data_IF_560325938455
#
_entry.id   IF_560325938455
#
_cell.length_a   1.000
_cell.length_b   1.000
_cell.length_c   1.000
_cell.angle_alpha   90.00
_cell.angle_beta   90.00
_cell.angle_gamma   90.00
#
_symmetry.space_group_name_H-M   'P 1'
#
loop_
_entity.id
_entity.type
_entity.pdbx_description
1 polymer ?
#
# COMPACT_ATOMS: atom_id res chain seq x y z
N UNK A 1 19.99 14.03 -2.02
CA UNK A 1 20.00 12.73 -1.03
C UNK A 1 20.33 13.32 0.15
N UNK A 2 21.07 14.84 0.52
CA UNK A 2 21.32 15.34 1.94
C UNK A 2 20.52 15.73 2.89
N UNK A 3 19.33 14.88 2.38
CA UNK A 3 18.35 14.75 3.95
C UNK A 3 18.66 14.09 4.63
N UNK A 4 19.21 12.95 4.21
CA UNK A 4 19.23 11.99 5.05
C UNK A 4 20.76 11.98 6.40
N UNK A 5 20.66 12.57 7.25
CA UNK A 5 21.68 12.88 8.30
C UNK A 5 22.73 11.73 8.68
N UNK A 6 22.32 10.66 8.69
CA UNK A 6 23.09 9.68 8.96
C UNK A 6 23.64 8.61 8.04
N UNK A 7 23.31 8.94 6.96
CA UNK A 7 23.02 7.89 5.78
C UNK A 7 22.39 7.26 5.63
N UNK A 8 22.23 6.67 4.35
CA UNK A 8 21.24 5.19 3.65
C UNK A 8 21.67 3.90 3.65
N UNK A 9 20.78 3.25 3.97
CA UNK A 9 21.45 1.42 3.53
C UNK A 9 20.71 1.40 1.69
N UNK A 10 21.85 1.15 0.90
CA UNK A 10 21.17 1.12 -0.17
C UNK A 10 21.54 -0.49 -0.71
N UNK A 11 20.31 -0.29 -1.41
CA UNK A 11 19.80 -1.70 -2.07
C UNK A 11 19.89 -1.35 -3.42
N UNK A 12 21.32 -2.30 -4.28
CA UNK A 12 21.70 -2.38 -5.20
C UNK A 12 20.55 -3.35 -6.18
N UNK A 13 19.50 -3.94 -5.48
CA UNK A 13 19.12 -4.85 -6.34
C UNK A 13 17.46 -4.46 -6.00
N UNK A 14 16.56 -4.57 -7.37
CA UNK A 14 15.40 -4.15 -7.37
C UNK A 14 14.61 -5.12 -6.71
N UNK A 15 13.99 -5.05 -5.64
CA UNK A 15 13.14 -6.32 -5.39
C UNK A 15 11.12 -5.30 -5.31
N UNK A 16 10.82 -6.92 -5.86
CA UNK A 16 9.86 -6.41 -6.18
C UNK A 16 8.48 -6.39 -5.21
N UNK A 17 8.96 -6.71 -4.27
CA UNK A 17 7.92 -6.44 -3.08
C UNK A 17 8.55 -5.16 -2.10
N UNK A 18 9.19 -4.42 -2.58
CA UNK A 18 9.63 -3.07 -1.82
C UNK A 18 8.82 -2.19 -3.13
N UNK A 19 8.55 -2.52 -4.07
CA UNK A 19 7.14 -1.65 -4.96
C UNK A 19 6.19 -0.54 -4.35
N UNK A 20 6.34 0.26 -4.83
CA UNK A 20 4.93 1.25 -4.47
C UNK A 20 4.17 1.25 -5.28
N UNK A 21 3.10 0.43 -4.74
CA UNK A 21 1.77 -0.35 -5.45
C UNK A 21 0.07 0.53 -5.10
N UNK A 22 0.63 0.86 -3.89
CA UNK A 22 -0.67 1.58 -3.78
C UNK A 22 -1.09 3.27 -3.89
N UNK A 23 -1.94 3.54 -4.63
CA UNK A 23 -1.93 5.56 -4.10
C UNK A 23 -1.42 5.66 -2.39
N UNK A 24 -0.79 6.96 -2.61
CA UNK A 24 -0.85 7.75 -1.86
C UNK A 24 -0.78 8.95 -1.77
N UNK A 25 -1.73 9.18 -2.73
CA UNK A 25 -2.74 10.46 -3.11
C UNK A 25 -1.34 11.81 -3.31
N UNK A 26 -0.81 11.65 -3.84
CA UNK A 26 1.06 12.36 -4.36
C UNK A 26 1.27 11.71 -5.96
N UNK A 27 1.72 12.00 -6.84
CA UNK A 27 2.08 12.03 -8.37
C UNK A 27 2.87 13.18 -8.44
N UNK A 28 3.55 12.47 -9.59
CA UNK A 28 4.39 13.44 -10.57
C UNK A 28 4.18 13.99 -12.08
N UNK A 29 4.13 15.34 -12.28
CA UNK A 29 4.20 14.99 -13.83
C UNK A 29 5.34 14.56 -14.61
N UNK A 30 4.37 13.59 -15.50
CA UNK A 30 5.14 12.85 -16.74
C UNK A 30 4.99 13.69 -17.72
N UNK A 31 5.74 13.16 -18.90
CA UNK A 31 5.62 13.84 -20.27
C UNK A 31 4.36 12.85 -20.94
N UNK A 32 4.06 13.68 -21.93
CA UNK A 32 2.57 12.93 -22.28
C UNK A 32 2.64 13.54 -23.58
N UNK A 33 1.65 12.89 -24.62
CA UNK A 33 0.84 13.74 -25.39
C UNK A 33 -0.82 13.61 -25.10
N UNK A 34 -0.83 15.50 -26.02
CA UNK A 34 -2.50 15.08 -25.86
C UNK A 34 -3.08 14.65 -27.28
N UNK A 35 -4.97 14.21 -27.34
CA UNK A 35 -5.76 13.63 -28.06
C UNK A 35 -5.35 14.06 -29.48
N UNK A 36 -4.54 15.31 -29.67
CA UNK A 36 -3.90 15.75 -30.80
C UNK A 36 -2.83 16.05 -31.44
N UNK A 37 -1.62 15.02 -30.06
CA UNK A 37 -0.38 15.10 -30.50
C UNK A 37 0.67 15.58 -30.55
N UNK A 38 0.01 16.93 -29.47
CA UNK A 38 1.21 18.43 -28.75
C UNK A 38 1.51 17.55 -27.58
N UNK A 39 2.89 17.48 -27.00
CA UNK A 39 3.59 17.57 -26.24
C UNK A 39 3.04 18.24 -24.63
N UNK A 40 2.54 17.23 -23.40
CA UNK A 40 1.85 17.70 -22.31
C UNK A 40 2.78 17.08 -20.96
N UNK A 41 2.60 18.09 -20.29
CA UNK A 41 2.59 17.18 -18.98
C UNK A 41 1.38 17.08 -18.07
N UNK A 42 1.36 15.70 -18.05
CA UNK A 42 0.05 14.88 -17.02
C UNK A 42 0.68 14.56 -16.14
N UNK A 43 -0.20 14.59 -14.93
CA UNK A 43 -0.24 14.26 -13.43
C UNK A 43 -0.25 13.39 -13.19
N UNK A 44 0.18 12.25 -12.90
CA UNK A 44 0.52 10.73 -12.42
C UNK A 44 0.51 10.40 -11.66
N UNK A 45 -0.39 9.75 -10.92
CA UNK A 45 -0.32 9.14 -9.39
C UNK A 45 1.40 8.26 -9.29
N UNK A 46 2.29 8.42 -8.37
CA UNK A 46 3.13 7.61 -7.94
C UNK A 46 3.88 6.38 -8.21
N UNK A 47 2.56 6.08 -7.57
CA UNK A 47 2.22 4.22 -7.64
C UNK A 47 2.22 3.71 -9.49
N UNK A 48 2.22 4.60 -10.33
CA UNK A 48 1.68 4.30 -11.82
C UNK A 48 2.96 4.98 -12.67
N UNK A 49 4.03 5.66 -11.48
CA UNK A 49 5.21 6.35 -12.45
C UNK A 49 6.30 5.32 -12.14
N UNK A 50 7.11 4.70 -13.16
CA UNK A 50 7.98 3.90 -13.13
C UNK A 50 9.40 4.18 -12.07
N UNK A 51 10.16 3.49 -10.76
CA UNK A 51 10.65 3.66 -9.56
C UNK A 51 11.71 2.81 -9.59
N UNK A 52 12.46 2.92 -8.50
CA UNK A 52 13.48 2.04 -8.18
C UNK A 52 13.84 2.59 -6.45
N UNK A 53 13.67 1.57 -5.71
CA UNK A 53 13.54 1.91 -4.20
C UNK A 53 15.21 1.69 -4.08
N UNK A 54 15.53 2.77 -3.93
CA UNK A 54 17.04 2.81 -3.74
C UNK A 54 17.73 2.47 -2.33
N UNK A 55 16.44 2.39 -1.16
CA UNK A 55 17.21 2.08 0.13
C UNK A 55 16.72 2.43 1.37
N UNK A 56 16.46 2.62 2.69
CA UNK A 56 16.16 2.96 4.05
C UNK A 56 17.15 3.98 4.28
N UNK A 57 16.84 5.12 5.33
CA UNK A 57 17.95 6.21 5.95
C UNK A 57 17.81 5.04 6.86
N UNK A 58 19.43 5.43 7.55
CA UNK A 58 20.00 4.91 8.83
C UNK A 58 19.24 5.97 9.52
N UNK A 59 19.05 5.39 10.94
CA UNK A 59 18.57 6.28 12.01
C UNK A 59 16.93 6.12 12.07
N UNK A 60 16.56 5.84 10.83
CA UNK A 60 14.46 5.78 10.53
C UNK A 60 14.48 4.89 9.33
N UNK A 61 14.88 3.21 9.83
CA UNK A 61 14.77 2.23 9.21
C UNK A 61 13.09 2.33 8.14
N UNK A 62 12.05 2.33 8.97
CA UNK A 62 11.08 2.75 8.35
C UNK A 62 10.83 3.70 7.17
N UNK A 63 11.53 4.24 6.89
CA UNK A 63 11.53 5.63 5.65
C UNK A 63 12.21 5.07 4.76
N UNK A 64 11.47 4.48 3.69
CA UNK A 64 11.89 3.77 2.57
C UNK A 64 12.53 5.34 1.27
N UNK A 65 13.42 5.22 0.45
CA UNK A 65 13.41 5.90 -0.61
C UNK A 65 13.63 5.32 -1.35
N UNK A 66 13.14 6.27 -2.56
CA UNK A 66 13.07 6.07 -4.35
C UNK A 66 13.32 6.87 -4.61
N UNK A 67 13.78 6.93 -6.01
CA UNK A 67 14.08 7.18 -7.39
C UNK A 67 13.02 7.25 -8.44
N UNK A 68 12.12 8.15 -8.60
CA UNK A 68 11.17 8.48 -9.79
C UNK A 68 11.77 8.38 -10.94
N UNK A 69 11.47 7.84 -12.30
CA UNK A 69 11.98 8.12 -13.38
C UNK A 69 10.37 8.52 -14.06
N UNK A 70 9.98 9.67 -14.57
CA UNK A 70 8.71 10.54 -15.35
C UNK A 70 9.05 10.00 -16.83
N UNK A 71 10.33 10.23 -17.29
CA UNK A 71 10.51 10.08 -18.45
C UNK A 71 10.29 8.53 -19.09
N UNK A 72 10.52 7.41 -18.79
CA UNK A 72 10.08 5.81 -18.37
C UNK A 72 8.50 5.97 -19.29
N UNK A 73 7.85 6.70 -18.66
CA UNK A 73 6.42 6.31 -18.27
C UNK A 73 5.46 6.60 -19.54
N UNK A 74 6.12 7.06 -20.97
CA UNK A 74 6.14 6.66 -21.74
C UNK A 74 6.20 5.50 -22.87
N UNK A 75 6.69 5.16 -22.10
CA UNK A 75 7.99 3.65 -23.37
C UNK A 75 7.01 2.53 -22.87
N UNK A 76 6.81 1.62 -24.29
CA UNK A 76 6.17 0.46 -24.40
C UNK A 76 5.94 -0.48 -23.06
N UNK A 77 7.60 -0.93 -22.43
CA UNK A 77 7.38 -1.48 -21.29
C UNK A 77 7.18 -1.26 -20.29
N UNK A 78 6.22 -0.01 -19.89
CA UNK A 78 6.03 0.32 -18.95
C UNK A 78 4.58 1.05 -18.86
N UNK A 79 3.76 0.38 -20.40
CA UNK A 79 2.24 0.68 -20.57
C UNK A 79 1.26 -0.18 -19.09
N UNK A 80 2.17 -1.43 -18.84
CA UNK A 80 1.26 -2.30 -17.81
C UNK A 80 2.19 -2.57 -16.35
N UNK A 81 3.58 -1.44 -16.30
CA UNK A 81 4.54 -2.33 -15.40
C UNK A 81 5.10 -0.50 -14.85
N UNK A 82 4.90 -0.72 -13.48
CA UNK A 82 6.15 0.48 -13.03
C UNK A 82 7.23 -0.55 -12.09
N UNK A 83 7.84 -1.23 -12.57
CA UNK A 83 9.17 -2.24 -12.55
C UNK A 83 10.08 -1.50 -13.21
N UNK A 84 11.02 -1.03 -13.53
CA UNK A 84 12.17 -1.24 -14.23
C UNK A 84 12.58 -2.67 -14.75
N UNK A 85 12.40 -2.41 -16.17
CA UNK A 85 13.07 -3.74 -16.77
C UNK A 85 14.52 -3.76 -16.43
N UNK A 86 14.75 -5.32 -16.82
CA UNK A 86 16.39 -5.80 -16.58
C UNK A 86 16.88 -5.26 -17.43
N UNK A 87 16.72 -4.34 -18.54
CA UNK A 87 18.10 -3.05 -19.23
C UNK A 87 17.77 -2.04 -18.73
N UNK A 88 16.60 -1.61 -18.24
CA UNK A 88 16.41 -0.36 -17.54
C UNK A 88 17.54 -0.61 -16.01
N UNK A 89 17.12 -1.41 -15.63
CA UNK A 89 18.15 -1.67 -14.53
C UNK A 89 18.96 -1.58 -14.42
N UNK A 90 19.83 -2.55 -15.25
CA UNK A 90 21.28 -2.60 -15.57
C UNK A 90 21.82 -1.26 -15.72
N UNK A 91 21.14 -0.35 -16.86
CA UNK A 91 21.60 0.70 -17.35
C UNK A 91 21.76 1.71 -16.49
N UNK A 92 20.72 1.31 -15.60
CA UNK A 92 20.97 2.62 -13.95
C UNK A 92 22.09 2.38 -13.44
N UNK A 93 21.86 1.37 -12.76
CA UNK A 93 22.96 0.82 -12.16
C UNK A 93 24.37 0.92 -12.36
N UNK A 94 24.98 0.24 -13.74
CA UNK A 94 26.48 0.16 -14.57
C UNK A 94 26.42 1.40 -14.75
N UNK A 95 25.80 2.45 -15.63
CA UNK A 95 26.08 3.56 -16.46
C UNK A 95 25.69 4.87 -15.15
N UNK A 96 25.52 4.92 -14.34
CA UNK A 96 24.72 5.71 -13.49
C UNK A 96 25.05 5.88 -12.11
N UNK A 97 24.57 5.36 -11.46
CA UNK A 97 24.53 5.13 -10.04
C UNK A 97 25.88 4.67 -9.40
N UNK A 98 26.32 3.34 -9.62
CA UNK A 98 27.78 2.45 -9.11
C UNK A 98 28.85 3.74 -9.67
N UNK A 99 29.08 4.03 -11.05
CA UNK A 99 30.04 5.31 -11.52
C UNK A 99 29.71 6.45 -10.72
N UNK A 100 28.69 6.73 -10.30
CA UNK A 100 28.63 8.19 -9.74
C UNK A 100 28.84 7.65 -8.08
N UNK A 101 28.64 7.02 -7.67
CA UNK A 101 29.25 6.07 -6.14
C UNK A 101 30.63 6.23 -6.03
N UNK A 102 31.19 5.76 -7.00
CA UNK A 102 32.48 5.19 -7.21
C UNK A 102 33.39 6.65 -7.04
N UNK A 103 33.04 7.82 -8.04
CA UNK A 103 33.49 8.93 -8.11
C UNK A 103 33.50 9.82 -6.57
N UNK A 104 32.04 9.78 -5.94
CA UNK A 104 32.05 10.82 -4.77
C UNK A 104 32.57 10.01 -3.52
N UNK A 105 32.49 8.37 -3.81
CA UNK A 105 32.94 7.88 -2.25
C UNK A 105 34.62 7.30 -2.15
N UNK A 106 35.22 8.64 -1.73
CA UNK A 106 36.74 8.85 -1.95
C UNK A 106 37.41 7.76 -0.34
N UNK A 107 37.03 6.25 -0.66
CA UNK A 107 37.42 4.92 0.13
C UNK A 107 37.32 4.06 -0.39
N UNK A 108 38.65 3.22 -0.49
CA UNK A 108 38.41 2.06 -1.80
C UNK A 108 37.92 0.91 -0.61
N UNK A 109 38.31 1.30 0.67
CA UNK A 109 37.64 -0.55 1.82
C UNK A 109 36.18 -0.08 1.73
N UNK A 110 35.29 0.81 1.42
CA UNK A 110 34.49 0.97 1.53
C UNK A 110 33.39 0.17 0.33
N UNK A 111 34.09 0.79 -1.00
CA UNK A 111 33.97 0.67 -2.33
C UNK A 111 33.98 -0.87 -2.33
N UNK A 112 35.09 -1.50 -2.39
CA UNK A 112 35.34 -2.94 -1.71
C UNK A 112 34.16 -3.39 -1.16
N UNK A 113 33.20 -3.32 -0.40
CA UNK A 113 32.16 -4.21 -0.02
C UNK A 113 30.93 -3.56 -1.26
N UNK A 114 30.94 -2.88 -2.15
CA UNK A 114 29.70 -2.51 -2.88
C UNK A 114 29.85 -3.53 -4.34
N UNK A 115 28.87 -3.95 -5.00
CA UNK A 115 28.62 -5.13 -5.90
C UNK A 115 28.84 -4.13 -7.71
N UNK A 116 29.92 -4.73 -7.94
CA UNK A 116 30.90 -4.03 -9.22
C UNK A 116 29.65 -3.37 -10.18
N UNK A 117 28.53 -4.38 -9.95
CA UNK A 117 27.61 -4.42 -11.24
C UNK A 117 25.96 -4.38 -10.75
N UNK A 118 24.94 -4.79 -11.52
CA UNK A 118 23.62 -4.67 -11.31
C UNK A 118 23.80 -6.49 -11.32
N UNK A 119 24.33 -7.17 -12.47
CA UNK A 119 24.66 -8.66 -12.62
C UNK A 119 25.22 -9.07 -11.52
N UNK A 120 26.03 -8.67 -10.44
CA UNK A 120 26.71 -8.94 -9.20
C UNK A 120 25.71 -9.09 -8.29
N UNK A 121 24.96 -8.02 -8.43
CA UNK A 121 23.75 -7.21 -7.03
C UNK A 121 22.89 -8.16 -7.25
N UNK A 122 22.28 -8.39 -8.45
CA UNK A 122 21.37 -9.62 -8.62
C UNK A 122 21.70 -11.53 -8.31
N UNK A 123 22.97 -11.47 -8.69
CA UNK A 123 23.76 -12.98 -8.58
C UNK A 123 23.62 -12.95 -6.72
N UNK A 124 24.30 -12.18 -6.17
CA UNK A 124 24.51 -12.13 -5.15
C UNK A 124 23.57 -12.24 -4.17
N UNK A 125 22.28 -11.33 -4.53
CA UNK A 125 20.75 -11.61 -3.98
C UNK A 125 20.42 -13.21 -3.84
N UNK A 126 20.97 -14.09 -4.76
CA UNK A 126 19.96 -15.33 -5.07
C UNK A 126 20.99 -16.17 -3.94
N UNK A 127 22.03 -16.33 -3.88
CA UNK A 127 23.26 -17.09 -3.21
C UNK A 127 22.96 -17.85 -2.21
N UNK A 128 21.85 -17.24 -0.82
CA UNK A 128 21.97 -18.29 -0.15
C UNK A 128 20.57 -19.30 -0.78
N UNK A 129 20.03 -19.15 -1.91
CA UNK A 129 18.36 -19.36 -2.00
C UNK A 129 19.26 -20.89 -3.41
N UNK A 130 20.14 -20.29 -3.73
CA UNK A 130 20.67 -21.15 -4.80
C UNK A 130 21.72 -22.02 -4.89
N UNK A 131 22.84 -21.41 -3.61
CA UNK A 131 24.15 -22.22 -3.31
C UNK A 131 23.95 -23.31 -1.99
N UNK A 132 22.62 -22.48 -1.45
CA UNK A 132 22.42 -23.10 0.08
C UNK A 132 21.79 -24.61 -0.35
N UNK A 133 22.38 -25.68 0.88
CA UNK A 133 21.58 -27.14 0.47
C UNK A 133 20.45 -27.50 1.60
N UNK A 134 20.00 -26.20 2.62
CA UNK A 134 19.39 -26.39 3.02
C UNK A 134 17.14 -26.59 2.93
N UNK A 135 16.82 -27.19 3.02
CA UNK A 135 15.17 -27.15 2.79
C UNK A 135 14.57 -25.47 2.61
N UNK A 136 14.24 -25.23 1.65
CA UNK A 136 13.58 -23.79 1.61
C UNK A 136 13.08 -23.35 2.64
N UNK A 137 13.42 -22.96 3.64
CA UNK A 137 12.74 -21.89 5.02
C UNK A 137 12.83 -20.48 4.77
N UNK A 138 13.77 -20.17 3.78
CA UNK A 138 14.31 -18.87 3.59
C UNK A 138 13.53 -18.54 2.22
N UNK A 139 12.93 -17.01 1.86
CA UNK A 139 12.82 -16.32 0.63
C UNK A 139 13.85 -16.60 -0.07
N UNK A 140 12.95 -16.72 -1.50
CA UNK A 140 14.35 -17.10 -2.80
C UNK A 140 15.18 -15.96 -2.62
N UNK A 141 15.29 -14.46 -2.62
CA UNK A 141 16.11 -13.46 -2.49
C UNK A 141 16.35 -12.98 -1.33
N UNK A 142 17.48 -12.39 -0.83
CA UNK A 142 18.57 -12.02 0.39
C UNK A 142 17.84 -10.39 -0.45
N UNK A 143 17.48 -9.00 0.92
CA UNK A 143 18.21 -8.12 0.80
C UNK A 143 19.16 -7.76 1.16
N UNK A 144 20.44 -7.66 0.33
CA UNK A 144 21.38 -6.98 0.78
C UNK A 144 21.66 -5.32 0.83
N UNK A 145 21.94 -5.47 2.06
CA UNK A 145 22.17 -3.29 2.40
C UNK A 145 23.70 -3.21 2.17
N UNK A 146 23.98 -2.12 1.79
CA UNK A 146 25.28 -1.43 1.57
C UNK A 146 25.21 0.51 1.97
N UNK A 147 25.67 0.47 2.92
CA UNK A 147 25.84 1.86 3.77
C UNK A 147 26.32 3.13 3.57
N UNK A 148 25.73 3.73 2.53
CA UNK A 148 26.35 4.98 2.15
C UNK A 148 26.16 5.84 3.14
N UNK A 149 27.69 6.59 3.57
CA UNK A 149 27.79 7.68 4.95
C UNK A 149 27.52 8.82 4.67
N UNK A 150 26.51 9.96 5.07
CA UNK A 150 26.00 10.67 4.92
C UNK A 150 27.27 12.17 3.89
N UNK A 151 27.67 11.82 4.22
CA UNK A 151 29.06 13.07 3.30
C UNK A 151 29.13 13.06 2.38
N UNK A 152 29.12 11.35 1.57
CA UNK A 152 28.80 11.00 0.39
C UNK A 152 27.05 12.04 -0.24
N UNK A 153 26.34 11.90 0.24
CA UNK A 153 24.77 11.54 -0.30
C UNK A 153 24.65 13.09 -1.35
N UNK A 154 24.96 14.04 -0.69
CA UNK A 154 24.32 14.99 -1.52
C UNK A 154 25.36 15.44 -2.89
N UNK A 155 26.61 15.62 -2.52
CA UNK A 155 27.67 14.88 -3.71
C UNK A 155 26.96 13.81 -4.50
N UNK A 156 26.59 13.51 -4.44
CA UNK A 156 25.97 11.90 -5.08
C UNK A 156 24.67 12.40 -5.98
N UNK A 157 23.89 13.05 -5.51
CA UNK A 157 22.70 13.36 -5.74
C UNK A 157 22.93 14.20 -7.00
N UNK A 158 23.76 15.01 -6.92
CA UNK A 158 24.18 16.09 -7.81
C UNK A 158 25.14 15.41 -8.99
N UNK A 159 26.08 14.19 -8.70
CA UNK A 159 26.69 13.96 -9.86
C UNK A 159 25.77 12.85 -11.36
N UNK A 160 24.43 12.29 -9.82
CA UNK A 160 24.04 11.62 -10.97
C UNK A 160 22.77 12.43 -11.75
N UNK A 161 21.82 13.75 -11.46
CA UNK A 161 21.63 14.51 -12.26
C UNK A 161 22.29 14.87 -13.47
N UNK A 162 23.65 15.50 -12.89
CA UNK A 162 25.16 16.07 -13.80
C UNK A 162 25.49 14.89 -14.67
N UNK A 163 25.26 13.55 -14.49
CA UNK A 163 25.83 12.21 -15.01
C UNK A 163 24.09 12.35 -16.89
N UNK A 164 23.33 12.17 -16.09
CA UNK A 164 22.30 12.05 -17.00
C UNK A 164 21.80 13.47 -18.11
N UNK A 165 22.28 14.51 -17.44
CA UNK A 165 21.96 15.40 -18.47
C UNK A 165 22.95 16.00 -19.89
N UNK A 166 24.22 15.40 -19.15
CA UNK A 166 25.46 15.58 -20.08
C UNK A 166 25.59 14.70 -20.97
N UNK A 167 24.90 13.28 -20.56
CA UNK A 167 24.71 12.04 -21.66
C UNK A 167 23.59 11.69 -22.34
N UNK A 168 23.52 11.96 -23.76
CA UNK A 168 22.43 12.17 -24.37
C UNK A 168 21.77 10.35 -24.68
N UNK A 169 22.74 9.42 -24.17
CA UNK A 169 22.57 7.90 -23.87
C UNK A 169 21.65 7.57 -22.69
N UNK A 170 21.45 8.85 -22.06
CA UNK A 170 20.72 8.20 -20.29
C UNK A 170 19.49 9.12 -20.71
N UNK A 171 19.08 9.72 -21.65
CA UNK A 171 17.85 10.63 -21.96
C UNK A 171 16.74 10.08 -21.28
N UNK A 172 16.38 8.77 -21.55
CA UNK A 172 15.13 8.05 -20.56
C UNK A 172 15.58 8.40 -18.61
N UNK A 173 16.14 8.58 -18.16
CA UNK A 173 15.84 8.57 -16.65
C UNK A 173 16.00 10.62 -16.36
N UNK A 174 16.14 11.36 -17.78
CA UNK A 174 15.77 13.23 -17.23
C UNK A 174 14.70 13.19 -16.31
N UNK A 175 14.43 13.88 -15.60
CA UNK A 175 13.78 14.25 -14.45
C UNK A 175 13.30 13.28 -13.48
N UNK A 176 14.80 12.49 -12.62
CA UNK A 176 14.45 11.44 -11.67
C UNK A 176 14.49 12.18 -10.54
N UNK A 177 13.42 11.69 -9.84
CA UNK A 177 12.87 12.45 -8.64
C UNK A 177 13.17 11.88 -7.29
N UNK A 178 13.50 12.40 -6.14
CA UNK A 178 13.56 11.84 -5.16
C UNK A 178 12.21 11.36 -4.20
N UNK A 179 11.79 10.54 -3.62
CA UNK A 179 10.41 10.41 -2.67
C UNK A 179 10.91 9.86 -1.74
N UNK A 180 10.49 10.42 -0.56
CA UNK A 180 10.75 9.50 0.45
C UNK A 180 9.18 8.74 1.32
N UNK A 181 9.14 7.63 2.13
CA UNK A 181 7.77 7.17 2.45
C UNK A 181 8.46 6.64 3.32
N UNK A 182 7.49 6.38 4.72
CA UNK A 182 7.49 5.35 5.55
C UNK A 182 6.06 4.90 5.71
N UNK A 183 6.08 3.94 6.12
CA UNK A 183 4.69 2.40 5.76
C UNK A 183 4.68 1.89 7.53
N UNK A 184 3.62 1.79 7.97
CA UNK A 184 3.77 0.64 8.76
C UNK A 184 4.01 1.30 10.44
N UNK A 185 4.18 2.39 10.44
CA UNK A 185 4.79 3.29 11.57
C UNK A 185 3.41 3.56 12.97
N UNK A 186 2.58 3.13 12.33
CA UNK A 186 1.46 3.36 13.12
C UNK A 186 1.20 3.24 14.95
N UNK A 187 2.03 1.85 14.95
CA UNK A 187 1.42 1.25 16.19
C UNK A 187 2.84 1.78 17.08
N UNK A 188 4.22 2.37 16.80
CA UNK A 188 4.95 2.86 16.73
C UNK A 188 5.29 3.80 17.52
N UNK A 189 4.71 5.07 16.82
CA UNK A 189 4.16 6.33 17.55
C UNK A 189 3.11 6.24 18.01
N UNK A 190 1.94 5.31 18.58
CA UNK A 190 1.02 5.34 19.34
C UNK A 190 1.36 5.50 20.76
N UNK A 191 0.73 6.58 20.98
CA UNK A 191 0.48 7.21 22.50
C UNK A 191 -0.27 7.62 23.37
N UNK A 192 -0.62 7.49 24.55
CA UNK A 192 -1.87 7.71 25.25
C UNK A 192 -2.66 9.44 24.77
N UNK A 193 -1.17 10.45 24.85
CA UNK A 193 -1.27 11.81 24.06
C UNK A 193 -1.06 11.95 22.99
N UNK A 194 -1.87 13.08 21.93
CA UNK A 194 -0.83 13.93 20.98
C UNK A 194 0.54 14.37 21.16
N UNK A 195 0.70 14.81 22.15
CA UNK A 195 2.03 15.47 22.88
C UNK A 195 2.88 14.53 23.22
N UNK A 196 2.75 13.02 23.08
CA UNK A 196 3.66 12.01 23.72
C UNK A 196 3.93 11.63 22.31
N UNK A 197 2.84 11.36 21.23
CA UNK A 197 3.59 10.87 20.23
C UNK A 197 3.98 11.19 18.92
N UNK A 198 3.76 12.76 19.12
CA UNK A 198 4.44 13.94 18.54
C UNK A 198 6.03 14.46 18.70
N UNK A 199 6.24 14.35 20.03
CA UNK A 199 7.19 14.73 21.06
C UNK A 199 8.21 13.31 20.43
N UNK A 200 7.57 11.92 20.53
CA UNK A 200 8.63 10.74 20.11
C UNK A 200 9.07 10.54 18.64
N UNK A 201 8.19 11.42 17.41
CA UNK A 201 8.22 11.04 16.22
C UNK A 201 9.23 12.21 16.05
N UNK A 202 8.76 13.27 16.13
CA UNK A 202 9.56 14.84 16.00
C UNK A 202 11.31 14.46 16.61
N UNK A 203 11.22 13.72 17.65
CA UNK A 203 13.15 13.82 17.65
C UNK A 203 13.72 12.37 16.88
N UNK A 204 12.76 11.58 16.22
CA UNK A 204 13.13 10.43 15.73
C UNK A 204 13.82 11.04 14.15
N UNK A 205 12.75 11.90 13.98
CA UNK A 205 12.72 12.46 12.53
C UNK A 205 13.83 13.90 12.23
N UNK A 206 13.81 14.82 13.48
CA UNK A 206 14.67 15.50 13.31
C UNK A 206 16.33 15.17 13.66
N UNK A 207 16.73 13.82 14.65
CA UNK A 207 17.67 13.19 14.81
C UNK A 207 18.38 12.54 13.21
N UNK A 208 17.11 11.92 12.31
CA UNK A 208 17.51 11.21 11.12
C UNK A 208 17.55 12.14 9.73
N UNK A 209 17.03 13.64 10.10
CA UNK A 209 16.40 14.14 8.73
C UNK A 209 17.15 15.50 8.94
N UNK A 210 17.77 16.14 8.29
CA UNK A 210 18.21 17.68 7.35
C UNK A 210 17.10 18.62 7.16
N UNK A 211 16.57 19.48 7.35
CA UNK A 211 15.65 20.12 6.98
C UNK A 211 16.02 20.96 6.02
N UNK A 212 17.16 21.22 6.08
CA UNK A 212 17.76 22.06 4.85
C UNK A 212 17.56 21.42 3.34
N UNK A 213 17.16 20.24 3.33
CA UNK A 213 16.96 19.37 2.13
C UNK A 213 15.58 18.75 1.90
N UNK A 214 14.59 19.17 2.59
CA UNK A 214 12.86 19.10 2.02
C UNK A 214 12.89 20.66 2.47
N UNK A 215 11.43 20.75 1.76
CA UNK A 215 10.14 21.67 2.14
C UNK A 215 9.04 21.29 3.36
N UNK A 216 8.85 21.69 4.47
CA UNK A 216 8.14 21.49 4.98
C UNK A 216 6.52 21.48 4.44
N UNK A 217 6.40 22.26 3.65
CA UNK A 217 4.70 22.26 3.04
C UNK A 217 4.44 21.21 2.02
N UNK A 218 5.53 20.57 1.18
CA UNK A 218 5.81 19.60 0.45
C UNK A 218 6.36 18.06 1.55
N UNK A 219 6.12 18.13 2.91
CA UNK A 219 6.43 16.65 3.53
C UNK A 219 5.52 16.07 4.23
N UNK A 220 4.83 15.28 4.53
CA UNK A 220 3.35 15.17 5.02
C UNK A 220 3.45 14.16 6.12
N UNK A 221 2.32 14.21 7.41
CA UNK A 221 2.43 13.16 8.29
C UNK A 221 1.14 12.95 8.58
N UNK A 222 0.73 11.84 8.81
CA UNK A 222 -0.83 11.42 9.05
C UNK A 222 -0.90 11.45 10.63
N UNK A 223 -1.48 12.29 10.92
CA UNK A 223 -1.70 12.80 12.16
C UNK A 223 -3.57 12.09 12.70
N UNK A 224 -3.36 11.29 13.79
CA UNK A 224 -4.26 9.68 13.93
C UNK A 224 -4.55 10.16 15.08
N UNK A 225 -5.49 9.39 15.35
CA UNK A 225 -6.68 9.28 16.49
C UNK A 225 -7.12 8.11 16.76
N UNK A 226 -7.13 7.05 17.61
CA UNK A 226 -8.21 5.83 17.67
C UNK A 226 -9.23 6.10 18.83
N UNK A 227 -10.19 5.47 18.93
CA UNK A 227 -11.29 5.58 20.06
C UNK A 227 -11.73 4.17 20.32
N UNK A 228 -11.34 3.15 21.31
CA UNK A 228 -11.69 2.30 21.79
C UNK A 228 -12.78 2.55 23.01
N UNK A 229 -13.89 1.73 23.33
CA UNK A 229 -14.49 1.16 24.39
C UNK A 229 -13.95 1.46 25.60
N UNK A 230 -14.34 2.32 26.84
CA UNK A 230 -13.37 2.27 28.26
C UNK A 230 -13.06 1.04 28.80
N UNK A 231 -14.42 -0.04 28.18
CA UNK A 231 -14.24 -1.28 28.66
C UNK A 231 -12.97 -1.87 27.32
N UNK A 232 -12.14 -1.97 27.21
CA UNK A 232 -11.38 -2.44 25.80
C UNK A 232 -10.22 -3.22 26.73
N UNK A 233 -10.83 -4.47 26.02
CA UNK A 233 -9.77 -6.15 26.08
C UNK A 233 -8.67 -6.32 25.35
N UNK A 234 -7.77 -6.50 25.60
CA UNK A 234 -6.35 -7.20 25.04
C UNK A 234 -6.66 -9.01 25.14
N UNK A 235 -5.82 -9.76 23.81
CA UNK A 235 -6.05 -11.32 24.73
C UNK A 235 -5.32 -11.69 25.63
N UNK A 236 -5.88 -12.53 26.70
CA UNK A 236 -5.28 -12.61 28.05
C UNK A 236 -6.01 -12.18 29.04
N UNK A 237 -6.24 -10.74 28.57
CA UNK A 237 -6.92 -9.74 29.78
C UNK A 237 -7.63 -10.53 30.73
N UNK A 238 -8.11 -10.37 32.06
CA UNK A 238 -9.17 -10.20 33.09
C UNK A 238 -10.02 -9.36 32.41
N UNK A 239 -11.21 -9.96 31.71
CA UNK A 239 -12.58 -9.16 31.32
C UNK A 239 -13.21 -9.36 32.61
N UNK A 240 -13.20 -8.07 33.25
CA UNK A 240 -14.57 -8.40 34.60
C UNK A 240 -15.92 -9.31 34.32
N UNK A 241 -16.31 -9.31 35.07
CA UNK A 241 -17.51 -10.66 35.00
C UNK A 241 -18.40 -9.79 34.64
N UNK A 242 -18.81 -8.37 34.72
CA UNK A 242 -19.94 -7.99 34.10
C UNK A 242 -19.78 -7.04 32.61
N UNK A 243 -18.52 -7.42 32.25
CA UNK A 243 -18.17 -6.51 30.63
C UNK A 243 -17.40 -7.56 29.65
N UNK A 244 -18.15 -7.23 28.41
CA UNK A 244 -17.49 -7.82 27.09
C UNK A 244 -16.36 -7.66 26.39
N UNK A 245 -15.71 -7.89 25.34
CA UNK A 245 -14.99 -7.60 24.66
C UNK A 245 -15.66 -6.76 23.66
N UNK A 246 -15.40 -5.50 23.17
CA UNK A 246 -16.07 -4.38 22.31
C UNK A 246 -15.71 -4.48 20.78
N UNK A 247 -16.37 -3.80 19.24
CA UNK A 247 -16.08 -3.20 18.51
C UNK A 247 -17.07 -2.25 18.79
N UNK A 248 -16.54 -0.88 18.30
CA UNK A 248 -16.90 0.22 18.15
C UNK A 248 -17.13 0.39 16.58
N UNK A 249 -18.15 0.88 16.09
CA UNK A 249 -18.76 1.45 15.03
C UNK A 249 -19.19 2.72 14.73
N UNK A 250 -18.80 3.54 13.86
CA UNK A 250 -19.29 4.88 13.59
C UNK A 250 -20.79 5.15 13.03
N UNK A 251 -21.49 5.55 13.25
CA UNK A 251 -22.80 5.84 12.06
C UNK A 251 -23.12 5.97 10.77
N UNK A 252 -21.59 6.01 10.25
CA UNK A 252 -21.38 5.94 8.98
C UNK A 252 -20.02 5.01 8.56
N UNK A 253 -20.13 3.89 8.02
CA UNK A 253 -19.76 3.07 7.92
C UNK A 253 -18.30 3.08 6.89
N UNK A 254 -17.17 4.15 7.36
CA UNK A 254 -16.17 4.59 6.79
C UNK A 254 -16.14 5.82 5.94
N UNK A 255 -15.40 6.80 5.89
CA UNK A 255 -15.36 8.05 5.00
C UNK A 255 -14.10 8.39 5.05
N UNK A 256 -14.11 8.78 3.66
CA UNK A 256 -12.87 9.61 3.34
C UNK A 256 -13.15 10.87 2.27
N UNK A 257 -12.68 11.94 3.64
CA UNK A 257 -13.14 13.20 2.61
C UNK A 257 -11.73 13.65 1.99
N UNK A 258 -11.54 14.16 0.58
CA UNK A 258 -10.29 14.97 0.28
C UNK A 258 -10.53 16.46 0.29
N UNK A 259 -9.24 17.05 0.34
CA UNK A 259 -9.81 18.29 0.31
C UNK A 259 -9.63 18.84 -1.43
N UNK A 260 -10.33 20.04 -1.47
CA UNK A 260 -10.65 20.15 -2.96
C UNK A 260 -9.07 20.98 -3.89
N UNK A 261 -8.86 19.77 -4.92
CA UNK A 261 -7.58 20.57 -5.31
C UNK A 261 -7.73 21.72 -5.84
N UNK A 262 -6.38 22.65 -5.07
CA UNK A 262 -5.62 23.71 -5.40
C UNK A 262 -7.30 25.09 -4.12
N UNK A 263 -7.95 24.22 -3.47
CA UNK A 263 -9.15 24.76 -2.09
C UNK A 263 -8.16 25.40 -1.29
N UNK A 264 -8.83 26.11 -0.29
CA UNK A 264 -8.24 26.53 0.96
C UNK A 264 -7.32 25.40 1.60
N UNK A 265 -8.17 24.63 2.14
CA UNK A 265 -7.72 23.20 2.66
C UNK A 265 -6.72 22.78 2.13
N UNK A 266 -5.89 22.25 0.81
CA UNK A 266 -5.06 22.16 0.54
C UNK A 266 -3.79 23.17 0.27
N UNK A 267 -3.99 24.19 1.03
CA UNK A 267 -3.02 25.44 0.42
C UNK A 267 -2.66 25.54 2.13
N UNK A 268 -3.37 25.70 2.75
CA UNK A 268 -3.43 25.56 4.36
C UNK A 268 -2.59 24.21 4.67
N UNK A 269 -2.26 23.00 3.60
CA UNK A 269 -1.83 21.74 4.07
C UNK A 269 -2.49 20.55 4.10
N UNK A 270 -3.77 20.30 4.34
CA UNK A 270 -4.72 19.22 4.42
C UNK A 270 -4.80 18.89 3.22
N UNK A 271 -4.61 17.09 3.27
CA UNK A 271 -4.75 16.79 2.05
C UNK A 271 -6.10 15.43 1.92
N UNK A 272 -6.41 15.05 2.87
CA UNK A 272 -7.75 13.99 3.15
C UNK A 272 -7.62 14.03 4.87
N UNK A 273 -9.16 13.58 5.36
CA UNK A 273 -9.32 13.14 6.37
C UNK A 273 -10.47 11.82 6.46
N UNK A 274 -9.63 10.82 6.60
CA UNK A 274 -10.37 9.32 6.74
C UNK A 274 -11.02 9.13 8.28
N UNK A 275 -11.81 8.53 8.27
CA UNK A 275 -12.73 7.95 9.43
C UNK A 275 -12.95 6.53 8.70
N UNK A 276 -12.63 5.18 9.58
CA UNK A 276 -12.74 3.87 9.74
C UNK A 276 -12.89 3.15 10.67
N UNK A 277 -13.56 2.04 11.12
CA UNK A 277 -13.36 0.81 11.91
C UNK A 277 -11.92 0.08 12.12
N UNK A 278 -11.46 -0.05 13.13
CA UNK A 278 -10.40 -1.21 13.50
C UNK A 278 -10.68 -2.50 12.82
N UNK A 279 -12.19 -2.85 12.94
CA UNK A 279 -12.47 -4.54 12.65
C UNK A 279 -11.72 -5.28 11.63
N UNK A 280 -11.42 -4.53 10.50
CA UNK A 280 -10.64 -5.05 9.22
C UNK A 280 -8.91 -5.47 9.60
N UNK A 281 -8.57 -5.40 10.69
CA UNK A 281 -6.97 -5.31 11.35
C UNK A 281 -7.13 -6.90 11.37
N UNK A 282 -7.75 -7.80 11.73
CA UNK A 282 -7.49 -9.25 11.46
C UNK A 282 -7.45 -10.01 10.05
N UNK A 283 -8.49 -9.01 9.54
CA UNK A 283 -8.01 -9.91 7.83
C UNK A 283 -7.18 -9.54 7.42
N UNK A 284 -6.14 -8.03 7.95
CA UNK A 284 -4.98 -7.39 6.89
C UNK A 284 -3.81 -7.78 6.98
N UNK A 285 -3.14 -8.46 6.81
CA UNK A 285 -1.56 -8.86 6.67
C UNK A 285 -0.83 -8.14 5.58
N UNK A 286 0.24 -6.59 6.39
CA UNK A 286 0.62 -6.02 5.82
C UNK A 286 -0.26 -5.59 4.45
N UNK A 287 -1.36 -5.06 4.21
CA UNK A 287 -2.04 -5.17 2.99
C UNK A 287 -2.71 -5.83 2.77
N UNK A 288 -2.43 -7.20 2.53
CA UNK A 288 -2.78 -8.98 1.31
C UNK A 288 -3.84 -9.06 2.59
N UNK A 289 -5.13 -9.02 2.28
CA UNK A 289 -6.59 -9.20 2.68
C UNK A 289 -6.75 -10.83 2.44
N UNK A 290 -7.56 -11.39 3.18
CA UNK A 290 -8.24 -12.59 3.39
C UNK A 290 -8.87 -12.60 1.99
N UNK A 291 -8.98 -13.42 0.90
CA UNK A 291 -9.53 -13.90 -0.31
C UNK A 291 -9.03 -13.03 -1.34
N UNK A 292 -8.31 -11.65 -0.91
CA UNK A 292 -7.59 -10.76 -1.89
C UNK A 292 -7.44 -11.28 -3.18
N UNK A 293 -6.74 -11.98 -3.75
CA UNK A 293 -6.35 -12.53 -5.07
C UNK A 293 -7.11 -13.04 -5.70
N UNK A 294 -7.20 -12.19 -6.50
CA UNK A 294 -8.78 -12.07 -8.36
C UNK A 294 -8.27 -13.72 -8.77
N UNK A 295 -7.28 -13.93 -8.80
CA UNK A 295 -7.24 -15.15 -9.72
C UNK A 295 -7.68 -16.32 -9.20
N UNK A 296 -8.37 -16.48 -8.33
CA UNK A 296 -9.24 -17.45 -7.10
C UNK A 296 -10.18 -17.89 -7.61
N UNK A 297 -10.95 -16.64 -8.64
CA UNK A 297 -12.29 -16.66 -9.53
C UNK A 297 -11.64 -17.67 -10.86
N UNK A 298 -10.36 -17.81 -11.09
CA UNK A 298 -10.40 -19.18 -12.10
C UNK A 298 -10.87 -20.37 -11.64
N UNK A 299 -10.79 -20.60 -10.00
CA UNK A 299 -11.70 -21.61 -9.72
C UNK A 299 -13.16 -22.08 -10.58
N UNK A 300 -13.56 -20.87 -10.82
CA UNK A 300 -14.76 -21.06 -11.80
C UNK A 300 -14.88 -21.41 -12.86
N UNK A 301 -14.13 -21.36 -13.55
CA UNK A 301 -13.38 -21.65 -15.17
C UNK A 301 -13.40 -23.18 -15.35
N UNK A 302 -14.40 -23.36 -16.64
CA UNK A 302 -14.78 -24.59 -16.81
C UNK A 302 -13.48 -25.31 -17.33
N UNK A 303 -13.43 -26.75 -16.31
CA UNK A 303 -12.09 -27.46 -16.93
C UNK A 303 -11.53 -28.02 -18.21
N UNK A 304 -12.44 -28.02 -19.13
CA UNK A 304 -12.39 -28.04 -20.92
C UNK A 304 -12.36 -27.17 -21.31
N UNK A 305 -12.55 -25.44 -21.08
CA UNK A 305 -11.98 -24.65 -21.40
C UNK A 305 -10.67 -24.29 -21.10
N UNK A 306 -10.43 -24.55 -19.79
CA UNK A 306 -8.60 -24.39 -19.12
C UNK A 306 -8.26 -25.42 -20.17
N UNK A 307 -8.24 -26.45 -20.76
CA UNK A 307 -7.24 -27.83 -21.09
C UNK A 307 -7.21 -26.89 -22.54
N UNK A 308 -8.32 -26.53 -23.63
CA UNK A 308 -7.90 -26.10 -24.79
C UNK A 308 -7.55 -24.41 -24.92
N UNK A 309 -6.91 -23.73 -24.11
CA UNK A 309 -6.37 -22.59 -23.82
C UNK A 309 -5.06 -23.24 -23.41
N UNK A 310 -4.46 -24.32 -22.77
CA UNK A 310 -2.89 -24.81 -22.45
C UNK A 310 -3.16 -25.80 -23.92
N UNK A 311 -3.69 -26.50 -24.48
CA UNK A 311 -3.20 -26.87 -26.10
C UNK A 311 -2.44 -26.12 -27.00
N UNK A 312 -3.68 -24.84 -26.89
CA UNK A 312 -3.64 -23.60 -27.95
C UNK A 312 -2.77 -22.85 -27.56
N UNK A 313 -1.66 -23.01 -26.90
CA UNK A 313 -0.36 -22.34 -26.28
C UNK A 313 -0.54 -21.38 -25.67
N UNK A 314 -1.97 -20.82 -25.65
CA UNK A 314 -2.47 -19.61 -25.25
C UNK A 314 -1.49 -19.65 -23.81
N UNK A 315 -0.88 -18.17 -23.26
CA UNK A 315 0.50 -18.48 -22.37
C UNK A 315 -0.84 -17.68 -20.91
N UNK A 316 -1.53 -18.41 -20.09
CA UNK A 316 -2.33 -18.59 -19.29
C UNK A 316 -2.10 -19.16 -18.62
N UNK A 317 -0.88 -18.49 -17.15
CA UNK A 317 -0.46 -18.58 -15.97
C UNK A 317 -1.47 -19.32 -14.98
N UNK A 318 -2.49 -19.91 -15.28
CA UNK A 318 -3.43 -20.42 -14.63
C UNK A 318 -3.13 -21.85 -14.11
N UNK A 319 -2.67 -21.68 -12.55
CA UNK A 319 -2.62 -23.54 -12.02
C UNK A 319 -3.83 -23.02 -11.18
N UNK A 320 -4.71 -24.46 -11.12
CA UNK A 320 -5.62 -24.86 -10.53
C UNK A 320 -5.19 -25.07 -8.88
N UNK A 321 -4.40 -25.58 -8.74
CA UNK A 321 -3.58 -26.06 -7.44
C UNK A 321 -3.40 -24.46 -6.57
N UNK A 322 -2.83 -23.51 -7.23
CA UNK A 322 -2.40 -22.07 -6.88
C UNK A 322 -3.57 -21.67 -6.29
N UNK A 323 -4.89 -21.63 -7.09
CA UNK A 323 -5.76 -21.24 -6.82
C UNK A 323 -6.76 -21.28 -5.62
N UNK A 324 -6.61 -22.91 -5.35
CA UNK A 324 -6.81 -23.83 -4.66
C UNK A 324 -6.33 -23.52 -3.32
N UNK A 325 -4.74 -23.73 -3.37
CA UNK A 325 -4.37 -23.42 -2.34
C UNK A 325 -4.30 -22.09 -1.49
N UNK A 326 -4.71 -20.91 -2.35
CA UNK A 326 -4.37 -19.37 -2.38
C UNK A 326 -6.36 -19.39 -1.48
N UNK A 327 -6.72 -20.31 -1.75
CA UNK A 327 -8.20 -20.28 -1.48
C UNK A 327 -8.31 -20.65 0.51
N UNK A 328 -7.72 -22.11 0.46
CA UNK A 328 -7.96 -22.93 1.44
C UNK A 328 -7.15 -21.98 2.43
N UNK A 329 -5.44 -21.36 1.75
CA UNK A 329 -5.14 -20.39 2.49
C UNK A 329 -5.87 -19.12 3.49
N UNK A 330 -6.54 -18.99 2.75
CA UNK A 330 -7.48 -17.52 3.03
C UNK A 330 -8.61 -18.11 3.61
N UNK A 331 -9.30 -19.51 3.42
CA UNK A 331 -10.33 -19.85 4.94
C UNK A 331 -9.56 -20.21 6.29
N UNK A 332 -8.46 -20.23 5.88
CA UNK A 332 -7.50 -21.02 7.24
C UNK A 332 -7.33 -19.41 8.35
N UNK A 333 -6.66 -18.71 7.41
CA UNK A 333 -7.06 -17.39 7.86
C UNK A 333 -8.00 -16.54 8.59
N UNK A 334 -9.30 -16.47 7.83
CA UNK A 334 -10.22 -15.89 8.15
C UNK A 334 -10.93 -16.58 9.60
N UNK A 335 -10.80 -18.23 9.43
CA UNK A 335 -11.21 -18.82 10.58
C UNK A 335 -10.59 -19.12 11.98
N UNK A 336 -9.29 -19.06 12.04
CA UNK A 336 -7.99 -18.59 13.04
C UNK A 336 -8.25 -17.06 13.20
N UNK A 337 -8.53 -16.26 12.67
CA UNK A 337 -8.97 -14.41 12.97
C UNK A 337 -9.92 -14.40 13.28
N UNK A 338 -10.85 -15.31 12.95
CA UNK A 338 -12.69 -15.01 13.70
C UNK A 338 -12.82 -16.08 15.14
N UNK A 339 -11.89 -17.25 15.14
CA UNK A 339 -11.96 -16.67 16.70
C UNK A 339 -11.39 -16.75 17.34
N UNK A 340 -9.72 -16.70 17.54
CA UNK A 340 -8.94 -15.95 18.56
C UNK A 340 -8.52 -14.30 18.91
N UNK A 341 -9.49 -13.33 17.96
CA UNK A 341 -9.69 -11.93 18.38
C UNK A 341 -11.18 -12.19 18.94
N UNK A 342 -12.21 -13.00 19.44
CA UNK A 342 -13.72 -12.90 20.13
C UNK A 342 -13.25 -11.81 21.65
N UNK A 343 -11.94 -12.02 22.07
CA UNK A 343 -11.63 -11.14 23.52
C UNK A 343 -11.14 -9.77 22.97
N UNK A 344 -10.81 -9.52 21.90
CA UNK A 344 -10.31 -8.34 21.17
C UNK A 344 -11.41 -7.09 21.13
N UNK A 345 -10.83 -6.03 21.54
CA UNK A 345 -11.73 -4.45 21.39
C UNK A 345 -11.19 -3.80 20.39
N UNK A 346 -11.89 -3.40 19.46
CA UNK A 346 -11.37 -2.40 18.36
C UNK A 346 -12.24 -1.38 18.08
N UNK A 347 -11.64 -0.35 17.68
CA UNK A 347 -11.80 1.40 18.01
C UNK A 347 -12.16 2.01 16.58
N UNK A 348 -12.87 3.01 16.83
CA UNK A 348 -12.83 3.55 15.31
C UNK A 348 -11.40 4.73 15.33
N UNK A 349 -11.28 4.90 14.17
CA UNK A 349 -9.89 5.31 13.75
C UNK A 349 -10.08 6.92 12.98
N UNK A 350 -9.74 7.76 13.14
CA UNK A 350 -9.72 9.19 12.42
C UNK A 350 -8.39 9.32 12.14
N UNK A 351 -7.69 9.86 10.59
CA UNK A 351 -6.65 10.18 10.09
C UNK A 351 -6.74 11.04 9.23
N UNK A 352 -5.70 11.98 9.35
CA UNK A 352 -5.63 13.14 8.54
C UNK A 352 -4.26 13.32 7.92
N UNK A 353 -4.18 13.45 6.79
CA UNK A 353 -3.04 13.95 6.23
C UNK A 353 -2.89 15.36 5.42
N UNK A 354 -1.75 15.60 6.72
CA UNK A 354 -1.54 16.97 6.63
C UNK A 354 -0.10 17.55 6.54
N UNK A 355 0.37 18.96 5.44
CA UNK A 355 2.02 19.06 5.73
C UNK A 355 2.62 19.14 7.13
N UNK A 356 4.16 18.83 6.92
CA UNK A 356 4.48 18.94 8.18
C UNK A 356 4.47 20.58 9.42
N UNK A 357 4.20 21.64 8.18
CA UNK A 357 4.19 22.66 8.41
C UNK A 357 2.78 23.00 9.68
N UNK A 358 1.70 22.51 8.61
CA UNK A 358 1.05 22.52 9.46
C UNK A 358 0.28 21.87 10.98
N UNK A 359 1.02 20.52 10.92
CA UNK A 359 1.64 19.69 12.01
C UNK A 359 2.26 20.47 13.33
N UNK A 360 2.93 20.65 12.92
CA UNK A 360 4.13 21.90 13.60
C UNK A 360 3.34 23.67 14.52
N UNK A 361 2.00 24.18 13.61
CA UNK A 361 1.08 24.83 13.73
C UNK A 361 0.57 24.27 15.03
N UNK A 362 -0.41 22.77 14.57
CA UNK A 362 -1.44 22.71 15.70
C UNK A 362 -0.54 22.36 16.55
N UNK A 363 0.80 21.57 16.89
CA UNK A 363 1.29 21.32 17.90
C UNK A 363 1.91 22.33 18.74
N UNK A 364 1.87 23.69 18.26
CA UNK A 364 2.14 24.69 19.02
C UNK A 364 0.72 25.53 19.90
N UNK A 365 -0.13 25.46 18.75
CA UNK A 365 -1.33 25.70 19.49
C UNK A 365 -2.31 24.53 20.35
N UNK A 366 -1.68 23.36 20.77
CA UNK A 366 -2.37 21.97 21.28
C UNK A 366 -1.34 22.52 22.54
N UNK A 367 -0.58 22.42 22.50
CA UNK A 367 0.75 22.83 23.53
C UNK A 367 0.06 24.39 24.43
N UNK A 368 -0.37 25.13 23.65
CA UNK A 368 -0.89 25.99 24.32
C UNK A 368 -2.59 26.14 24.82
N UNK A 369 -3.32 25.07 24.28
CA UNK A 369 -4.52 24.75 24.73
C UNK A 369 -4.67 23.19 25.85
N UNK A 370 -3.36 23.01 25.98
CA UNK A 370 -2.81 21.62 27.06
C UNK A 370 -2.37 22.50 28.83
N UNK A 371 -2.91 23.80 28.55
CA UNK A 371 -1.60 24.47 29.56
C UNK A 371 -3.23 25.33 30.32
N UNK A 372 -4.44 25.32 29.26
CA UNK A 372 -5.81 25.92 30.01
C UNK A 372 -6.96 25.05 30.17
N UNK A 373 -6.81 23.30 29.38
CA UNK A 373 -7.64 22.65 29.95
C UNK A 373 -6.92 21.89 30.91
N UNK A 374 -7.24 22.33 32.44
CA UNK A 374 -7.61 21.92 33.86
C UNK A 374 -8.68 21.77 34.16
N UNK A 375 -9.78 20.80 34.07
CA UNK A 375 -10.95 20.68 34.79
C UNK A 375 -12.15 21.61 34.29
N UNK A 376 -12.99 20.77 33.26
CA UNK A 376 -14.14 20.40 33.12
C UNK A 376 -14.80 19.60 33.07
N UNK A 377 -14.69 19.10 33.92
CA UNK A 377 -15.48 17.77 34.75
C UNK A 377 -17.31 18.09 35.08
N UNK A 378 -17.82 18.34 33.89
CA UNK A 378 -18.81 18.52 33.64
C UNK A 378 -19.45 17.00 33.64
N UNK A 379 -20.72 16.13 34.61
CA UNK A 379 -20.75 15.17 34.71
C UNK A 379 -21.80 14.47 34.04
N UNK A 380 -22.26 15.41 32.36
CA UNK A 380 -22.75 14.47 31.61
C UNK A 380 -21.85 13.61 30.48
N UNK A 381 -21.88 12.31 30.70
CA UNK A 381 -21.26 12.06 29.47
C UNK A 381 -21.80 12.55 28.14
N UNK A 382 -21.22 13.00 26.72
CA UNK A 382 -22.23 13.17 26.11
C UNK A 382 -22.51 12.35 24.95
N UNK A 383 -22.95 11.99 24.46
CA UNK A 383 -23.54 11.16 23.73
C UNK A 383 -22.11 10.44 22.70
N UNK A 384 -21.87 9.52 22.80
CA UNK A 384 -20.79 8.78 22.12
C UNK A 384 -21.06 8.69 20.98
N UNK A 385 -20.00 9.33 20.10
CA UNK A 385 -20.10 9.51 18.28
C UNK A 385 -20.20 8.05 17.63
N UNK A 386 -20.34 6.41 18.04
CA UNK A 386 -20.19 5.57 17.73
C UNK A 386 -21.37 4.31 18.15
N UNK A 387 -21.43 3.49 17.82
CA UNK A 387 -22.29 2.36 18.50
C UNK A 387 -21.13 1.67 18.97
N UNK A 388 -21.58 0.84 20.29
CA UNK A 388 -20.94 -0.15 20.76
C UNK A 388 -21.54 -1.72 20.67
N UNK A 389 -20.96 -2.68 19.99
CA UNK A 389 -20.97 -4.41 19.14
C UNK A 389 -20.13 -4.61 20.87
N UNK A 390 -20.62 -6.09 20.95
CA UNK A 390 -19.71 -7.32 21.72
C UNK A 390 -19.14 -7.56 20.52
N UNK A 391 -17.93 -7.85 20.12
CA UNK A 391 -16.86 -8.05 19.62
C UNK A 391 -17.11 -9.69 19.05
N UNK A 392 -17.81 -10.30 20.28
CA UNK A 392 -18.17 -12.37 19.72
C UNK A 392 -19.20 -11.81 18.64
N UNK A 393 -20.40 -11.00 18.92
CA UNK A 393 -21.40 -11.05 18.23
C UNK A 393 -20.94 -10.47 16.35
N UNK A 394 -20.35 -9.57 16.75
CA UNK A 394 -19.59 -9.05 15.33
C UNK A 394 -18.88 -10.37 14.62
N UNK A 395 -17.66 -10.61 15.03
CA UNK A 395 -17.05 -12.06 14.51
C UNK A 395 -18.05 -12.68 14.17
N UNK A 396 -18.71 -13.35 15.11
CA UNK A 396 -20.08 -14.25 14.44
C UNK A 396 -21.16 -13.87 13.09
N UNK A 397 -21.44 -12.63 13.34
CA UNK A 397 -21.71 -12.58 12.31
C UNK A 397 -21.10 -12.59 10.81
N UNK A 398 -19.64 -11.85 10.56
CA UNK A 398 -18.79 -11.89 9.99
C UNK A 398 -18.22 -13.45 9.66
N UNK A 399 -18.16 -14.52 10.84
CA UNK A 399 -18.11 -15.57 10.18
C UNK A 399 -19.13 -16.45 9.66
N UNK A 400 -20.66 -15.77 9.77
CA UNK A 400 -21.42 -16.30 9.19
C UNK A 400 -21.81 -15.99 8.07
N UNK A 401 -21.04 -14.56 7.27
CA UNK A 401 -21.30 -13.91 6.63
C UNK A 401 -20.02 -14.60 5.45
N UNK A 402 -19.21 -14.89 5.99
CA UNK A 402 -17.67 -15.30 4.86
C UNK A 402 -18.53 -16.94 4.47
N UNK A 403 -18.86 -17.28 5.63
CA UNK A 403 -19.23 -19.26 5.75
C UNK A 403 -20.28 -19.27 4.17
N UNK A 404 -20.97 -18.05 4.57
CA UNK A 404 -22.29 -18.24 3.50
C UNK A 404 -21.42 -18.19 2.15
N UNK A 405 -20.92 -17.72 1.70
CA UNK A 405 -20.07 -17.56 0.27
C UNK A 405 -19.13 -18.73 -0.10
N UNK A 406 -18.42 -19.33 1.05
CA UNK A 406 -17.77 -20.39 1.04
C UNK A 406 -18.83 -21.34 0.38
N UNK A 407 -19.72 -21.67 1.48
CA UNK A 407 -21.00 -22.72 1.07
C UNK A 407 -21.20 -22.59 -0.54
N UNK A 408 -22.00 -21.51 -0.71
CA UNK A 408 -22.66 -20.92 -2.16
C UNK A 408 -21.27 -21.59 -3.25
N UNK A 409 -20.33 -21.48 -3.21
CA UNK A 409 -19.38 -21.64 -4.10
C UNK A 409 -18.73 -23.19 -3.82
N UNK A 410 -18.59 -23.74 -2.83
CA UNK A 410 -18.11 -25.09 -2.60
C UNK A 410 -19.94 -26.14 -3.31
N UNK A 411 -20.58 -25.80 -2.63
CA UNK A 411 -22.16 -26.82 -3.07
C UNK A 411 -22.05 -26.63 -4.30
N UNK A 412 -22.10 -25.35 -5.25
CA UNK A 412 -22.41 -24.94 -6.91
C UNK A 412 -21.22 -26.06 -7.19
N UNK A 413 -19.60 -25.96 -7.12
CA UNK A 413 -18.95 -26.60 -7.34
C UNK A 413 -19.11 -28.07 -7.06
N UNK A 414 -19.15 -28.71 -5.81
CA UNK A 414 -19.46 -30.28 -5.60
C UNK A 414 -20.76 -30.97 -6.72
N UNK A 415 -21.65 -30.21 -7.02
CA UNK A 415 -23.22 -30.44 -8.28
C UNK A 415 -22.56 -30.19 -9.45
N UNK A 416 -21.39 -29.68 -9.95
CA UNK A 416 -21.31 -29.16 -11.46
C UNK A 416 -20.55 -30.51 -11.89
N UNK A 417 -21.15 -31.04 -13.02
CA UNK A 417 -20.71 -32.50 -13.54
C UNK A 417 -19.11 -32.24 -14.15
N UNK A 418 -18.40 -32.91 -15.46
CA UNK A 418 -17.30 -32.96 -15.78
C UNK A 418 -17.52 -31.43 -16.74
N UNK A 419 -17.84 -30.75 -16.71
CA UNK A 419 -17.80 -28.88 -17.17
C UNK A 419 -18.70 -28.26 -16.84
N UNK A 420 -18.40 -27.17 -16.51
CA UNK A 420 -19.56 -26.25 -16.25
C UNK A 420 -20.37 -25.19 -16.87
N UNK A 421 -21.69 -25.11 -16.30
CA UNK A 421 -22.21 -24.87 -17.52
C UNK A 421 -22.66 -23.48 -17.01
N UNK A 422 -22.49 -21.91 -18.20
CA UNK A 422 -22.30 -20.73 -17.72
C UNK A 422 -23.46 -20.23 -16.48
N UNK A 423 -24.46 -20.52 -16.07
CA UNK A 423 -25.04 -20.47 -15.09
C UNK A 423 -24.51 -20.63 -13.79
N UNK A 424 -23.44 -21.84 -13.90
CA UNK A 424 -22.81 -22.20 -12.30
C UNK A 424 -21.87 -21.64 -12.54
N UNK A 425 -20.75 -21.17 -13.79
CA UNK A 425 -19.63 -20.63 -13.46
C UNK A 425 -20.00 -18.86 -12.99
N UNK A 426 -20.87 -18.33 -13.37
CA UNK A 426 -21.53 -16.82 -12.91
C UNK A 426 -21.93 -17.18 -11.28
N UNK A 427 -22.72 -18.05 -10.77
CA UNK A 427 -22.98 -18.43 -9.57
C UNK A 427 -21.41 -18.21 -8.44
N UNK A 428 -20.83 -19.13 -9.12
CA UNK A 428 -19.27 -19.55 -8.38
C UNK A 428 -18.64 -18.00 -8.92
N UNK A 429 -18.57 -17.33 -9.38
CA UNK A 429 -17.74 -16.05 -9.98
C UNK A 429 -18.32 -14.78 -8.79
N UNK A 430 -19.25 -15.04 -8.92
CA UNK A 430 -20.51 -13.90 -8.01
C UNK A 430 -19.74 -14.72 -6.13
N UNK A 431 -20.03 -15.59 -5.81
CA UNK A 431 -19.53 -16.02 -4.63
C UNK A 431 -17.90 -15.78 -4.20
N UNK A 432 -17.09 -16.13 -5.15
CA UNK A 432 -15.80 -16.36 -5.17
C UNK A 432 -15.53 -14.74 -4.82
N UNK A 433 -15.81 -13.68 -5.61
CA UNK A 433 -15.80 -12.11 -5.88
C UNK A 433 -16.77 -11.40 -4.54
N UNK A 434 -17.61 -12.21 -3.75
CA UNK A 434 -18.47 -11.67 -2.85
C UNK A 434 -17.35 -11.85 -1.30
N UNK A 435 -16.64 -12.96 -1.67
CA UNK A 435 -15.26 -13.30 -0.39
C UNK A 435 -14.91 -11.81 -0.37
N UNK A 436 -14.48 -11.51 -0.98
CA UNK A 436 -13.11 -10.30 -1.30
C UNK A 436 -13.42 -8.90 -0.56
N UNK A 437 -14.91 -8.66 -0.44
CA UNK A 437 -15.75 -7.66 0.17
C UNK A 437 -16.44 -8.10 1.45
N UNK A 438 -16.65 -9.17 1.94
CA UNK A 438 -17.92 -9.38 2.79
C UNK A 438 -17.46 -9.60 4.14
N UNK A 439 -16.14 -8.52 4.35
CA UNK A 439 -16.03 -8.42 6.08
C UNK A 439 -15.74 -6.68 6.14
N UNK A 440 -15.97 -6.19 5.24
CA UNK A 440 -15.60 -4.53 5.45
C UNK A 440 -16.65 -3.77 4.18
N UNK A 441 -17.20 -2.95 4.79
CA UNK A 441 -18.48 -1.58 4.02
C UNK A 441 -17.51 -0.88 2.85
N UNK A 442 -16.49 -0.36 3.22
CA UNK A 442 -15.89 0.13 2.43
C UNK A 442 -14.89 -0.58 0.87
N UNK A 443 -15.41 -2.31 1.15
CA UNK A 443 -14.73 -2.78 -0.18
C UNK A 443 -15.93 -2.97 -1.19
N UNK A 444 -17.35 -3.19 -0.45
CA UNK A 444 -18.51 -3.19 -1.45
C UNK A 444 -18.56 -2.58 -2.67
N UNK A 445 -18.65 -1.28 -2.40
CA UNK A 445 -18.46 -0.29 -3.22
C UNK A 445 -17.78 -0.30 -4.39
N UNK A 446 -16.42 -0.98 -4.26
CA UNK A 446 -15.63 -1.43 -5.78
C UNK A 446 -16.37 -2.23 -6.34
N UNK A 447 -17.02 -3.09 -6.27
CA UNK A 447 -17.47 -4.08 -7.22
C UNK A 447 -18.73 -3.95 -7.57
N UNK A 448 -18.46 -3.63 -8.83
CA UNK A 448 -20.04 -3.06 -9.57
C UNK A 448 -21.10 -4.06 -9.63
N UNK A 449 -20.50 -5.53 -9.82
CA UNK A 449 -21.23 -6.64 -9.65
C UNK A 449 -21.67 -6.77 -8.16
N UNK A 450 -21.34 -6.79 -7.08
CA UNK A 450 -22.20 -6.59 -5.83
C UNK A 450 -22.85 -5.92 -5.50
N UNK A 451 -22.81 -4.41 -5.76
CA UNK A 451 -22.86 -3.17 -5.71
C UNK A 451 -23.22 -2.36 -6.81
N UNK A 452 -24.54 -2.05 -7.16
CA UNK A 452 -24.74 -0.53 -8.56
C UNK A 452 -25.09 0.55 -7.93
N UNK A 453 -24.94 1.37 -8.31
CA UNK A 453 -25.11 2.50 -7.71
C UNK A 453 -25.44 3.86 -9.12
N UNK A 454 -25.13 3.34 -10.11
CA UNK A 454 -25.77 4.01 -11.44
C UNK A 454 -25.96 2.71 -12.54
N UNK A 455 -27.72 3.32 -12.92
CA UNK A 455 -28.30 2.63 -14.25
C UNK A 455 -27.59 3.32 -15.41
N UNK A 456 -26.51 3.64 -15.31
CA UNK A 456 -26.34 3.91 -16.88
C UNK A 456 -27.13 2.41 -18.03
N UNK A 457 -28.55 3.70 -18.48
CA UNK A 457 -29.26 3.09 -19.73
C UNK A 457 -28.38 3.22 -21.17
N UNK A 458 -27.56 2.26 -21.45
CA UNK A 458 -26.85 1.43 -22.70
C UNK A 458 -28.45 1.83 -23.45
N UNK A 459 -28.40 2.91 -25.03
CA UNK A 459 -29.04 2.89 -25.68
C UNK A 459 -29.43 1.44 -26.82
N UNK A 460 -29.86 0.76 -25.83
CA UNK A 460 -30.06 -0.90 -27.30
C UNK A 460 -30.24 0.01 -28.71
N UNK A 461 -29.61 -1.30 -29.65
CA UNK A 461 -29.60 -0.89 -31.03
C UNK A 461 -31.30 -0.54 -31.56
N UNK A 462 -31.38 1.15 -31.76
CA UNK A 462 -32.74 1.42 -31.79
C UNK A 462 -33.51 0.45 -33.32
N UNK A 463 -34.54 0.11 -32.96
CA UNK A 463 -35.39 -0.53 -33.73
C UNK A 463 -35.89 0.86 -33.99
N UNK A 464 -35.69 1.09 -35.65
CA UNK A 464 -35.87 2.24 -36.13
C UNK A 464 -37.27 1.37 -36.67
N UNK A 465 -38.44 1.96 -36.18
CA UNK A 465 -39.83 1.85 -36.79
C UNK A 465 -40.33 2.96 -37.69
N UNK A 466 -40.30 2.99 -39.29
CA UNK A 466 -40.52 3.62 -40.10
C UNK A 466 -42.29 4.51 -39.88
N UNK A 467 -42.09 5.41 -39.81
CA UNK A 467 -43.32 6.29 -39.90
C UNK A 467 -44.20 5.78 -41.10
N UNK A 468 -45.82 5.51 -40.43
CA UNK A 468 -46.54 5.11 -41.43
C UNK A 468 -47.21 6.86 -42.52
N UNK A 469 -47.04 6.40 -43.78
CA UNK A 469 -47.57 7.22 -44.81
C UNK A 469 -48.68 7.96 -44.65
#
# INVERSE_FOLDING_TARGET
>A
LGFARHGIHWLPKVHAYLNLKADIHFGLRVPGYTSNGKASLRYVPLHKVPHYCLGTLIGMSELQLFIFFPALHEESDYEHSTYLSSRDEQLWLDAILIPCITKVVDCSNILGQYPASARIANLDSLAISAEGFARKESAREQLLKHAIQPQYLDPLWTLILETIEDNPGLHRFRSATLFSNAKNTKVEYNRKSLTQAYEVWERRWSDATNPEFYNKDRTYVDLAKQVTSKDSAVPYDQIPEDHEAEATMRDTMGLTLFAAPGGAETRDGLIYSQFYGSIKTPFDSSKVYVFDNDSVENLALDPGYVRSLQQEGGGITFSKGVCEFAYLSSKKRAHANLLDNRWRSYGVREEHRISLSMMEEIYEQWVQWDLYDADDVSGSSPPLPYYIVPTDELLSFLYAQINKYCFLFEHVLAHTARTYSLPETMVMVVALRALRFCYGSNLLVRESLLYKNRWESAPGPGFHTAPPN
#
